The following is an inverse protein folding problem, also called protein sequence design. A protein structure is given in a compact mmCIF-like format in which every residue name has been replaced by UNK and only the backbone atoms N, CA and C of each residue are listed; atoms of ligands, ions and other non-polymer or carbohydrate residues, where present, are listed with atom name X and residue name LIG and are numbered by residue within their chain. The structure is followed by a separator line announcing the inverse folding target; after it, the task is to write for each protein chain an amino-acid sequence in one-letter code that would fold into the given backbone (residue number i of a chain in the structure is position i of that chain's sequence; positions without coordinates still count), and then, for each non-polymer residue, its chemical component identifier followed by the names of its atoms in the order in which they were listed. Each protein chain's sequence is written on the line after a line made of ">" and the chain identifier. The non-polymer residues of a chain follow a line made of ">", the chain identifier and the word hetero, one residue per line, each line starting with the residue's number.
data_IF_944331201942
#
_entry.id   IF_944331201942
#
_cell.length_a   1.000
_cell.length_b   1.000
_cell.length_c   1.000
_cell.angle_alpha   90.00
_cell.angle_beta   90.00
_cell.angle_gamma   90.00
#
_symmetry.space_group_name_H-M   'P 1'
#
loop_
_entity.id
_entity.type
_entity.pdbx_description
1 polymer ?
#
# COMPACT_ATOMS: atom_id res chain seq x y z
N UNK A 1 37.94 9.54 -13.00
CA UNK A 1 36.51 10.01 -12.66
C UNK A 1 35.74 9.03 -12.02
N UNK A 2 35.44 8.30 -10.58
CA UNK A 2 34.55 7.22 -10.51
C UNK A 2 32.94 7.92 -10.89
N UNK A 3 32.49 6.84 -11.75
CA UNK A 3 31.23 6.67 -11.73
C UNK A 3 30.77 5.86 -10.93
N UNK A 4 29.70 7.18 -9.79
CA UNK A 4 29.34 5.67 -8.76
C UNK A 4 28.09 5.08 -9.62
N UNK A 5 27.96 3.69 -9.60
CA UNK A 5 27.11 2.62 -10.00
C UNK A 5 25.75 2.33 -9.18
N UNK A 6 25.54 3.79 -9.05
CA UNK A 6 23.80 3.72 -7.78
C UNK A 6 22.69 3.09 -8.51
N UNK A 7 23.14 1.56 -8.26
CA UNK A 7 22.23 0.68 -8.38
C UNK A 7 20.95 1.07 -7.70
N UNK A 8 19.99 1.02 -8.14
CA UNK A 8 18.88 1.50 -7.27
C UNK A 8 18.89 0.18 -6.32
N UNK A 9 18.59 -0.30 -5.06
CA UNK A 9 18.24 -1.05 -4.17
C UNK A 9 17.06 -1.60 -4.32
N UNK A 10 16.35 -2.68 -4.83
CA UNK A 10 15.32 -2.55 -4.32
C UNK A 10 14.84 -3.52 -3.45
N UNK A 11 13.98 -3.84 -2.54
CA UNK A 11 13.30 -4.85 -1.49
C UNK A 11 13.22 -6.19 -1.81
N UNK A 12 13.31 -7.02 -1.54
CA UNK A 12 12.84 -8.51 -2.34
C UNK A 12 11.61 -8.39 -1.89
N UNK A 13 10.43 -8.51 -2.71
CA UNK A 13 8.80 -8.67 -2.61
C UNK A 13 9.00 -9.25 -1.41
N UNK A 14 9.62 -10.70 -1.55
CA UNK A 14 8.78 -12.40 -0.62
C UNK A 14 9.32 -11.65 0.96
N UNK A 15 10.45 -10.34 1.49
CA UNK A 15 10.36 -10.09 2.56
C UNK A 15 9.28 -9.23 3.11
N UNK A 16 8.47 -8.53 2.19
CA UNK A 16 7.63 -7.61 2.51
C UNK A 16 6.15 -8.47 2.45
N UNK A 17 6.31 -9.95 2.42
CA UNK A 17 4.69 -10.74 3.09
C UNK A 17 4.44 -10.74 4.19
N UNK A 18 6.01 -10.40 5.49
CA UNK A 18 6.24 -10.62 6.49
C UNK A 18 6.07 -9.45 7.20
N UNK A 19 5.54 -8.00 6.58
CA UNK A 19 5.71 -6.71 7.00
C UNK A 19 4.30 -6.97 7.96
N UNK A 20 3.72 -5.79 8.26
CA UNK A 20 2.36 -5.47 9.01
C UNK A 20 2.14 -5.01 7.59
N UNK A 21 0.21 -5.45 7.35
CA UNK A 21 -0.03 -4.74 5.76
C UNK A 21 -0.02 -3.53 5.30
N UNK A 22 -0.15 -2.93 6.14
CA UNK A 22 -0.05 -1.33 5.82
C UNK A 22 1.46 -0.82 5.19
N UNK A 23 2.56 -1.62 5.82
CA UNK A 23 3.84 -1.03 5.40
C UNK A 23 4.39 -0.89 4.23
N UNK A 24 4.00 -2.56 3.21
CA UNK A 24 3.87 -2.47 1.53
C UNK A 24 3.09 -1.02 0.92
N UNK A 25 1.92 -0.68 1.51
CA UNK A 25 1.29 0.49 0.70
C UNK A 25 1.96 1.91 1.43
N UNK A 26 2.32 2.03 2.71
CA UNK A 26 3.30 3.23 2.98
C UNK A 26 4.66 3.41 2.55
N UNK A 27 4.72 1.92 1.90
CA UNK A 27 6.29 2.27 1.51
C UNK A 27 6.60 2.58 0.20
N UNK A 28 5.12 2.44 -0.98
CA UNK A 28 4.76 2.64 -2.43
C UNK A 28 5.18 3.80 -2.50
N UNK A 29 4.47 4.23 -1.74
CA UNK A 29 3.45 6.06 -1.89
C UNK A 29 4.76 7.05 -1.41
N UNK A 30 5.12 6.46 -0.38
CA UNK A 30 6.87 7.13 0.01
C UNK A 30 7.73 7.36 -0.66
N UNK A 31 7.99 6.15 -1.74
CA UNK A 31 8.51 6.22 -2.75
C UNK A 31 8.21 6.77 -4.00
N UNK A 32 7.16 6.83 -4.26
CA UNK A 32 6.03 7.96 -5.62
C UNK A 32 6.50 9.14 -5.02
N UNK A 33 5.89 9.72 -3.61
CA UNK A 33 5.92 11.02 -3.75
C UNK A 33 7.20 11.97 -2.97
N UNK A 34 8.18 11.22 -2.70
CA UNK A 34 9.39 11.57 -2.17
C UNK A 34 11.08 11.06 -2.82
N UNK A 35 10.66 10.19 -3.13
CA UNK A 35 12.01 9.44 -3.99
C UNK A 35 11.89 9.45 -5.72
N UNK A 36 10.73 9.10 -6.30
CA UNK A 36 10.97 8.83 -7.64
C UNK A 36 11.35 10.30 -8.38
N UNK A 37 10.65 11.82 -8.00
CA UNK A 37 11.31 12.35 -9.07
C UNK A 37 12.59 12.86 -8.27
N UNK A 38 13.37 12.35 -7.37
CA UNK A 38 14.45 12.44 -6.98
C UNK A 38 15.83 11.78 -8.27
N UNK A 39 15.17 11.08 -8.63
CA UNK A 39 16.21 10.00 -9.72
C UNK A 39 16.28 10.98 -11.38
N UNK A 40 17.35 11.16 -11.38
CA UNK A 40 17.71 12.21 -12.73
C UNK A 40 17.54 11.33 -14.10
N UNK A 41 17.31 9.86 -14.42
CA UNK A 41 16.96 9.21 -15.15
C UNK A 41 15.52 9.12 -15.49
N UNK A 42 15.21 9.42 -16.36
CA UNK A 42 13.39 8.50 -16.79
C UNK A 42 13.76 7.23 -16.76
N UNK A 43 14.63 6.21 -17.97
CA UNK A 43 14.27 4.76 -17.20
C UNK A 43 14.60 4.69 -15.91
N UNK A 44 15.68 4.79 -14.78
CA UNK A 44 15.29 4.24 -13.75
C UNK A 44 13.95 4.70 -13.43
N UNK A 45 13.36 5.74 -13.05
CA UNK A 45 11.81 6.48 -12.61
C UNK A 45 10.96 5.45 -13.11
N UNK A 46 11.08 4.98 -14.25
CA UNK A 46 10.03 4.10 -14.76
C UNK A 46 9.94 2.44 -14.71
N UNK A 47 11.60 2.26 -14.13
CA UNK A 47 11.71 1.09 -13.71
C UNK A 47 11.60 1.32 -12.19
N UNK A 48 11.45 1.83 -11.23
CA UNK A 48 10.95 2.26 -10.02
C UNK A 48 9.68 2.01 -9.95
N UNK A 49 8.93 2.67 -10.78
CA UNK A 49 7.37 2.79 -10.90
C UNK A 49 6.67 1.24 -11.26
N UNK A 50 7.88 0.55 -12.53
CA UNK A 50 6.76 -0.83 -12.27
C UNK A 50 7.27 -1.72 -11.05
N UNK A 51 8.53 -1.78 -10.35
CA UNK A 51 8.43 -1.66 -9.05
C UNK A 51 7.15 -1.93 -8.08
N UNK A 52 7.39 -0.57 -7.78
CA UNK A 52 6.36 -0.66 -7.01
C UNK A 52 4.50 -0.89 -7.47
N UNK A 53 4.82 -0.68 -9.13
CA UNK A 53 3.20 -1.51 -9.67
C UNK A 53 3.49 -2.85 -8.99
N UNK A 54 4.30 -3.48 -8.96
CA UNK A 54 4.73 -5.13 -8.81
C UNK A 54 4.49 -4.95 -7.14
N UNK A 55 4.94 -4.71 -6.30
CA UNK A 55 4.52 -4.45 -4.67
C UNK A 55 3.03 -4.51 -4.64
N UNK A 56 2.25 -3.23 -5.21
CA UNK A 56 0.51 -2.96 -5.27
C UNK A 56 0.40 -4.26 -5.77
N UNK A 57 0.51 -4.79 -6.63
CA UNK A 57 -0.34 -6.29 -7.23
C UNK A 57 -0.10 -7.40 -6.64
N UNK A 58 0.96 -7.65 -6.25
CA UNK A 58 1.41 -8.77 -5.71
C UNK A 58 1.82 -9.47 -4.17
N UNK A 59 1.55 -7.77 -3.49
CA UNK A 59 1.80 -7.52 -1.92
C UNK A 59 0.68 -7.07 -1.48
N UNK A 60 0.91 -5.76 -1.52
CA UNK A 60 -0.25 -4.63 -0.79
C UNK A 60 -1.88 -5.01 -0.78
N UNK A 61 -1.90 -5.41 -2.26
CA UNK A 61 -3.55 -5.57 -2.03
C UNK A 61 -3.65 -6.89 -1.86
N UNK A 62 -3.44 -7.84 -2.37
CA UNK A 62 -3.24 -9.49 -1.70
C UNK A 62 -3.59 -9.39 -0.37
N UNK A 63 -2.73 -8.88 0.55
CA UNK A 63 -2.59 -8.86 1.76
C UNK A 63 -3.75 -8.19 2.71
N UNK A 64 -3.90 -6.86 2.17
CA UNK A 64 -5.09 -6.16 2.54
C UNK A 64 -6.34 -6.58 2.32
N UNK A 65 -6.37 -7.56 1.52
CA UNK A 65 -7.68 -8.67 0.83
C UNK A 65 -7.78 -9.86 2.30
N UNK A 66 -6.79 -10.00 2.19
CA UNK A 66 -6.57 -11.29 3.11
C UNK A 66 -6.81 -10.72 4.98
N UNK A 67 -6.84 -9.68 5.22
CA UNK A 67 -7.04 -8.83 6.52
C UNK A 67 -8.62 -8.94 6.57
N UNK A 68 -9.03 -7.79 5.03
CA UNK A 68 -10.45 -7.79 5.40
C UNK A 68 -11.65 -8.73 5.06
N UNK A 69 -10.97 -10.02 4.72
CA UNK A 69 -11.53 -11.22 4.76
C UNK A 69 -11.44 -12.08 5.45
N UNK A 70 -10.93 -11.91 6.59
CA UNK A 70 -10.09 -12.65 7.84
C UNK A 70 -11.71 -12.22 8.82
N UNK A 71 -11.33 -12.95 9.74
CA UNK A 71 -12.44 -13.08 11.10
C UNK A 71 -12.11 -12.27 11.98
N UNK A 72 -10.68 -11.89 12.57
CA UNK A 72 -10.09 -11.10 13.31
C UNK A 72 -10.62 -9.59 13.10
N UNK A 73 -11.83 -9.15 14.03
CA UNK A 73 -12.12 -7.71 13.86
C UNK A 73 -11.18 -7.03 14.39
N UNK A 74 -9.91 -7.36 15.32
CA UNK A 74 -8.71 -6.23 15.83
C UNK A 74 -7.98 -6.39 14.32
N UNK A 75 -7.73 -7.21 13.39
CA UNK A 75 -6.87 -6.68 12.47
C UNK A 75 -7.34 -6.01 11.48
N UNK A 76 -9.13 -6.33 10.96
CA UNK A 76 -9.46 -5.54 10.33
C UNK A 76 -9.93 -4.17 10.37
N UNK A 77 -10.04 -3.81 11.80
CA UNK A 77 -10.38 -2.27 12.43
C UNK A 77 -8.46 -1.72 12.31
N UNK A 78 -7.66 -2.34 12.64
CA UNK A 78 -6.33 -1.74 12.53
C UNK A 78 -5.82 -1.13 10.87
N UNK A 79 -6.59 -2.52 10.25
CA UNK A 79 -5.90 -2.12 8.66
C UNK A 79 -6.99 -0.98 8.03
N UNK A 80 -8.15 -1.05 8.94
CA UNK A 80 -8.93 -0.30 8.38
C UNK A 80 -8.38 1.34 8.91
N UNK A 81 -8.67 1.66 9.98
CA UNK A 81 -8.07 2.76 10.67
C UNK A 81 -6.54 3.77 9.82
N UNK A 82 -5.79 2.94 9.89
CA UNK A 82 -4.62 3.28 9.08
C UNK A 82 -5.17 3.21 7.50
N UNK A 83 -6.18 3.06 6.53
CA UNK A 83 -6.50 3.07 5.39
C UNK A 83 -6.87 4.56 5.27
N UNK A 84 -7.59 4.72 6.53
CA UNK A 84 -8.85 6.18 6.30
C UNK A 84 -7.29 7.27 6.95
N UNK A 85 -6.59 6.84 7.72
CA UNK A 85 -5.53 7.98 8.05
C UNK A 85 -4.45 7.78 6.56
N UNK A 86 -4.52 7.20 5.86
CA UNK A 86 -3.74 7.52 4.01
C UNK A 86 -4.52 8.11 3.67
N UNK A 87 -5.99 7.96 3.87
CA UNK A 87 -6.98 8.08 2.58
C UNK A 87 -7.73 10.14 2.89
N UNK A 88 -7.15 10.57 4.13
CA UNK A 88 -7.01 11.81 4.80
C UNK A 88 -6.31 12.53 4.12
N UNK A 89 -5.19 11.76 3.87
CA UNK A 89 -3.81 12.66 3.53
C UNK A 89 -3.55 12.53 2.02
N UNK A 90 -4.31 11.26 1.37
CA UNK A 90 -4.02 11.12 0.13
C UNK A 90 -5.22 9.92 -0.37
N UNK A 91 -6.09 10.56 -0.88
CA UNK A 91 -7.06 10.04 -1.50
C UNK A 91 -7.03 8.79 -2.78
N UNK A 92 -6.15 9.42 -3.56
CA UNK A 92 -5.54 8.54 -4.61
C UNK A 92 -5.21 7.31 -4.35
N UNK A 93 -4.40 7.10 -3.05
CA UNK A 93 -4.24 5.31 -2.72
C UNK A 93 -5.03 4.59 -2.21
N UNK A 94 -6.04 5.36 -2.45
CA UNK A 94 -6.93 4.16 -1.62
C UNK A 94 -8.14 3.58 -2.73
N UNK A 95 -7.97 4.28 -3.86
CA UNK A 95 -8.53 3.84 -4.92
C UNK A 95 -8.77 2.62 -5.36
N UNK A 96 -7.78 1.70 -5.29
CA UNK A 96 -7.35 0.53 -5.92
C UNK A 96 -8.03 -0.65 -4.89
N UNK A 97 -8.57 0.00 -4.07
CA UNK A 97 -8.96 -0.87 -2.65
C UNK A 97 -10.57 -0.37 -2.62
N UNK A 98 -11.06 0.69 -3.10
CA UNK A 98 -12.02 0.94 -2.60
C UNK A 98 -13.95 -0.06 -2.90
N UNK A 99 -13.74 -0.61 -4.20
CA UNK A 99 -14.66 -1.93 -4.55
C UNK A 99 -14.91 -2.83 -3.00
N UNK A 100 -13.41 -2.95 -2.36
CA UNK A 100 -13.54 -4.08 -1.62
C UNK A 100 -13.75 -3.88 0.13
N UNK A 101 -13.34 -1.99 0.14
CA UNK A 101 -14.30 -1.60 1.14
C UNK A 101 -15.95 -1.62 1.18
N UNK A 102 -16.19 -1.30 -0.40
CA UNK A 102 -17.81 -1.38 -0.17
C UNK A 102 -18.11 -3.12 0.33
N UNK A 103 -17.63 -3.99 0.26
CA UNK A 103 -17.74 -5.41 0.88
C UNK A 103 -17.97 -4.78 2.15
N UNK A 104 -17.16 -4.11 3.06
CA UNK A 104 -17.49 -4.09 4.52
C UNK A 104 -18.27 -3.66 5.15
N UNK A 105 -19.43 -3.19 4.34
CA UNK A 105 -20.40 -2.24 4.71
C UNK A 105 -21.87 -3.17 5.00
N UNK A 106 -21.54 -4.18 4.48
CA UNK A 106 -22.21 -5.56 5.35
C UNK A 106 -22.14 -6.39 6.23
N UNK A 107 -20.65 -5.80 6.45
CA UNK A 107 -20.55 -6.79 8.14
C UNK A 107 -21.11 -6.08 9.17
N UNK A 108 -21.36 -6.85 10.59
CA UNK A 108 -21.82 -6.53 11.34
C UNK A 108 -21.49 -5.88 12.53
N UNK A 109 -19.70 -5.34 12.05
CA UNK A 109 -19.35 -4.89 13.12
C UNK A 109 -19.54 -2.93 12.99
N UNK A 110 -20.29 -2.18 14.23
CA UNK A 110 -20.36 -1.20 14.24
C UNK A 110 -19.17 0.01 14.00
N UNK A 111 -18.07 -0.30 14.44
CA UNK A 111 -16.87 0.58 14.23
C UNK A 111 -16.50 0.40 12.64
N UNK A 112 -16.56 -0.76 11.79
CA UNK A 112 -16.06 -1.54 10.99
C UNK A 112 -17.01 -0.64 9.84
N UNK A 113 -18.78 -0.53 10.24
CA UNK A 113 -19.35 0.12 9.38
C UNK A 113 -19.38 1.67 9.44
N UNK A 114 -18.86 2.46 10.43
CA UNK A 114 -18.45 3.78 10.70
C UNK A 114 -17.04 3.77 10.12
N UNK A 115 -16.42 3.17 9.84
CA UNK A 115 -15.06 3.58 9.05
C UNK A 115 -14.79 3.62 8.19
N UNK A 116 -15.65 2.81 7.27
CA UNK A 116 -16.12 3.08 5.91
C UNK A 116 -16.98 3.79 5.30
N UNK A 117 -18.10 4.28 6.36
CA UNK A 117 -18.83 5.24 5.64
C UNK A 117 -18.23 6.66 5.85
N UNK A 118 -17.07 6.95 6.32
CA UNK A 118 -16.26 8.52 5.86
C UNK A 118 -15.46 8.65 4.95
#
# INVERSE_FOLDING_TARGET
>A
MKKNGGGVQLIDIEKMLEWPVELPLIFIEYIRNNKLKTYEDTKVQKEVEQYLNEIMENVAIPRLISVLEGDNPEEIILALTRIEEISKKKIEMIKPIQTYLEKLLTMKNKEIVKLVQT
#
